data_IF_647322933460
#
_entry.id   IF_647322933460
#
_cell.length_a   1.000
_cell.length_b   1.000
_cell.length_c   1.000
_cell.angle_alpha   90.00
_cell.angle_beta   90.00
_cell.angle_gamma   90.00
#
_symmetry.space_group_name_H-M   'P 1'
#
loop_
_entity.id
_entity.type
_entity.pdbx_description
1 polymer ?
#
# COMPACT_ATOMS: atom_id res chain seq x y z
N UNK A 1 2.49 31.78 11.11
CA UNK A 1 2.52 30.39 12.57
C UNK A 1 0.64 29.87 12.56
N UNK A 2 0.87 28.81 11.90
CA UNK A 2 -0.27 27.61 12.33
C UNK A 2 0.23 26.14 12.25
N UNK A 3 1.10 26.04 13.58
CA UNK A 3 1.83 24.93 13.43
C UNK A 3 -0.09 23.54 13.87
N UNK A 4 0.04 22.68 13.36
CA UNK A 4 -1.18 22.11 12.84
C UNK A 4 -0.75 20.65 13.96
N UNK A 5 -0.02 20.46 15.18
CA UNK A 5 0.71 19.94 15.76
C UNK A 5 0.64 19.83 17.44
N UNK A 6 0.17 21.48 17.85
CA UNK A 6 -0.24 21.64 19.45
C UNK A 6 -1.96 21.96 18.83
N UNK A 7 -2.03 20.85 20.39
CA UNK A 7 -3.29 20.94 20.77
C UNK A 7 -4.90 21.96 19.76
N UNK A 8 -5.26 21.75 19.46
CA UNK A 8 -6.34 22.50 18.50
C UNK A 8 -7.47 21.67 19.74
N UNK A 9 -8.17 22.54 20.46
CA UNK A 9 -9.61 22.18 20.80
C UNK A 9 -10.16 21.24 20.09
N UNK A 10 -10.59 20.46 20.35
CA UNK A 10 -11.71 19.56 19.22
C UNK A 10 -12.94 20.02 18.54
N UNK A 11 -12.44 20.21 17.45
CA UNK A 11 -13.78 20.43 16.89
C UNK A 11 -13.95 19.10 16.36
N UNK A 12 -14.85 18.41 17.05
CA UNK A 12 -14.99 17.24 16.67
C UNK A 12 -15.75 17.20 15.13
N UNK A 13 -14.87 16.72 14.15
CA UNK A 13 -14.67 16.46 12.78
C UNK A 13 -15.67 15.54 12.90
N UNK A 14 -16.84 15.20 12.31
CA UNK A 14 -17.97 13.68 12.99
C UNK A 14 -17.75 12.69 11.83
N UNK A 15 -16.50 12.55 10.79
CA UNK A 15 -16.20 12.26 9.91
C UNK A 15 -14.50 11.45 10.22
N UNK A 16 -14.87 10.74 10.65
CA UNK A 16 -13.79 8.94 10.94
C UNK A 16 -15.11 8.53 9.88
N UNK A 17 -15.46 8.20 8.26
CA UNK A 17 -16.67 7.84 8.13
C UNK A 17 -15.90 6.14 7.49
N UNK A 18 -16.02 5.20 7.79
CA UNK A 18 -15.52 4.18 7.86
C UNK A 18 -15.56 3.81 6.41
N UNK A 19 -15.02 4.14 5.50
CA UNK A 19 -14.68 4.03 3.89
C UNK A 19 -13.14 4.24 3.93
N UNK A 20 -12.35 3.91 3.51
CA UNK A 20 -10.96 4.21 2.78
C UNK A 20 -11.20 5.46 1.35
N UNK A 21 -11.26 7.00 2.06
CA UNK A 21 -11.42 7.75 1.64
C UNK A 21 -10.46 9.21 1.49
N UNK A 22 -10.49 9.77 0.45
CA UNK A 22 -10.17 11.16 0.24
C UNK A 22 -10.59 12.10 1.29
N UNK A 23 -9.70 13.17 1.89
CA UNK A 23 -10.73 14.49 2.26
C UNK A 23 -10.52 15.03 0.69
N UNK A 24 -11.62 15.90 -0.01
CA UNK A 24 -11.22 16.52 -1.13
C UNK A 24 -10.77 17.96 -0.13
N UNK A 25 -11.13 18.74 0.94
CA UNK A 25 -10.47 19.61 1.79
C UNK A 25 -8.80 19.88 2.06
N UNK A 26 -8.23 19.25 2.52
CA UNK A 26 -7.22 18.90 3.16
C UNK A 26 -6.47 18.30 2.25
N UNK A 27 -6.25 17.24 1.56
CA UNK A 27 -5.61 16.38 0.91
C UNK A 27 -5.33 17.16 -0.50
N UNK A 28 -3.80 17.04 -0.80
CA UNK A 28 -3.65 17.12 -2.45
C UNK A 28 -4.74 17.15 -3.56
N UNK A 29 -4.37 17.31 -4.35
CA UNK A 29 -4.78 17.38 -5.79
C UNK A 29 -4.32 16.19 -6.33
N UNK A 30 -3.03 15.62 -6.18
CA UNK A 30 -2.71 14.52 -6.81
C UNK A 30 -3.40 13.48 -6.06
N UNK A 31 -3.39 13.14 -5.27
CA UNK A 31 -4.34 12.47 -4.42
C UNK A 31 -5.21 12.07 -4.45
N UNK A 32 -6.36 13.48 -4.54
CA UNK A 32 -8.06 13.70 -5.12
C UNK A 32 -7.93 12.81 -6.26
N UNK A 33 -7.08 13.31 -7.37
CA UNK A 33 -7.23 12.21 -8.56
C UNK A 33 -6.74 10.86 -8.70
N UNK A 34 -6.07 10.51 -8.16
CA UNK A 34 -5.63 9.23 -7.87
C UNK A 34 -6.65 8.20 -7.58
N UNK A 35 -7.64 9.24 -6.53
CA UNK A 35 -8.44 8.54 -5.66
C UNK A 35 -9.76 8.34 -6.61
N UNK A 36 -10.11 9.10 -7.34
CA UNK A 36 -11.32 9.36 -8.38
C UNK A 36 -10.92 8.12 -9.66
N UNK A 37 -9.59 8.34 -10.30
CA UNK A 37 -8.69 7.27 -11.08
C UNK A 37 -8.67 5.86 -10.65
N UNK A 38 -8.82 5.90 -9.28
CA UNK A 38 -8.97 4.32 -9.02
C UNK A 38 -10.00 3.37 -8.48
N UNK A 39 -10.99 4.27 -7.88
CA UNK A 39 -12.04 4.26 -7.59
C UNK A 39 -12.99 3.45 -8.23
N UNK A 40 -13.69 2.54 -8.14
CA UNK A 40 -15.02 2.25 -9.01
C UNK A 40 -15.91 2.92 -9.09
N UNK A 41 -16.07 3.39 -10.59
CA UNK A 41 -17.62 4.89 -10.60
C UNK A 41 -18.30 4.50 -9.57
N UNK A 42 -19.51 3.36 -9.82
CA UNK A 42 -20.49 2.97 -8.65
C UNK A 42 -20.02 3.92 -7.16
N UNK A 43 -18.91 2.87 -6.96
CA UNK A 43 -18.79 3.68 -5.36
C UNK A 43 -18.30 4.92 -5.24
N UNK A 44 -17.89 5.64 -6.50
CA UNK A 44 -17.36 7.13 -6.24
C UNK A 44 -18.32 8.11 -6.13
N UNK A 45 -19.25 7.33 -6.96
CA UNK A 45 -20.73 8.15 -7.11
C UNK A 45 -21.65 8.23 -5.59
N UNK A 46 -21.60 7.00 -5.12
CA UNK A 46 -22.16 6.91 -3.51
C UNK A 46 -20.82 7.66 -2.63
N UNK A 47 -20.30 7.69 -2.58
CA UNK A 47 -18.76 8.33 -1.93
C UNK A 47 -19.28 9.84 -1.65
N UNK A 48 -19.54 9.77 -3.10
CA UNK A 48 -19.61 11.35 -3.00
C UNK A 48 -20.67 12.37 -2.72
N UNK A 49 -21.76 11.50 -3.44
CA UNK A 49 -23.41 11.82 -2.77
C UNK A 49 -23.16 11.66 -1.07
N UNK A 50 -22.26 10.57 -0.32
CA UNK A 50 -22.84 10.96 0.94
C UNK A 50 -21.74 12.27 1.60
N UNK A 51 -20.39 12.37 0.95
CA UNK A 51 -19.91 13.48 1.20
C UNK A 51 -20.38 14.35 1.64
N UNK A 52 -20.96 14.90 0.26
CA UNK A 52 -22.38 16.15 0.18
C UNK A 52 -23.16 16.25 0.87
N UNK A 53 -23.79 14.93 1.44
CA UNK A 53 -24.64 15.02 2.71
C UNK A 53 -24.18 15.33 3.79
N UNK A 54 -23.04 14.99 4.32
CA UNK A 54 -22.36 14.95 5.14
C UNK A 54 -21.67 16.68 5.29
N UNK A 55 -22.07 17.35 4.25
CA UNK A 55 -21.43 19.45 4.17
C UNK A 55 -20.00 19.27 3.50
N UNK A 56 -19.21 18.46 3.20
CA UNK A 56 -17.89 18.24 2.45
C UNK A 56 -18.44 19.37 0.96
N UNK A 57 -17.62 20.14 1.29
CA UNK A 57 -17.12 21.14 -0.02
C UNK A 57 -16.37 20.57 -1.09
N UNK A 58 -16.60 20.66 -2.09
CA UNK A 58 -15.57 20.35 -3.35
C UNK A 58 -15.48 21.66 -4.39
N UNK A 59 -13.79 21.24 -5.22
CA UNK A 59 -13.58 22.10 -5.66
C UNK A 59 -14.30 22.42 -6.90
N UNK A 60 -14.54 22.85 -7.93
CA UNK A 60 -15.23 22.62 -9.10
C UNK A 60 -14.15 21.44 -9.94
N UNK A 61 -13.05 21.99 -10.09
CA UNK A 61 -12.24 20.59 -10.91
C UNK A 61 -12.39 19.17 -10.16
N UNK A 62 -12.67 19.40 -9.04
CA UNK A 62 -12.78 17.80 -8.56
C UNK A 62 -14.20 17.21 -8.65
N UNK A 63 -15.38 18.28 -8.80
CA UNK A 63 -16.47 17.65 -9.21
C UNK A 63 -16.62 16.93 -10.50
N UNK A 64 -15.67 17.92 -11.56
CA UNK A 64 -15.42 17.33 -13.15
C UNK A 64 -14.97 16.20 -12.99
N UNK A 65 -14.38 16.09 -12.33
CA UNK A 65 -12.82 14.73 -12.47
C UNK A 65 -14.17 13.46 -12.05
N UNK A 66 -14.57 13.66 -10.70
CA UNK A 66 -15.62 12.53 -10.90
C UNK A 66 -17.13 12.80 -11.57
N UNK A 67 -17.96 13.50 -12.07
CA UNK A 67 -18.56 13.74 -12.88
C UNK A 67 -18.15 12.97 -14.11
N UNK A 68 -16.61 12.81 -14.80
CA UNK A 68 -16.21 12.67 -15.67
C UNK A 68 -15.97 10.48 -15.33
N UNK A 69 -15.52 10.29 -14.25
CA UNK A 69 -15.16 9.29 -13.97
C UNK A 69 -16.67 8.41 -13.73
N UNK A 70 -17.79 8.44 -13.57
CA UNK A 70 -18.89 8.25 -13.28
C UNK A 70 -19.69 8.19 -14.41
N UNK A 71 -19.83 9.32 -15.24
CA UNK A 71 -20.36 9.07 -16.91
C UNK A 71 -19.50 8.52 -17.55
N UNK A 72 -18.22 8.06 -17.56
CA UNK A 72 -17.50 7.47 -18.64
C UNK A 72 -16.66 5.86 -18.24
N UNK A 73 -17.26 5.93 -16.94
CA UNK A 73 -16.31 5.00 -16.26
C UNK A 73 -14.59 5.10 -16.51
N UNK A 74 -14.39 6.31 -16.89
CA UNK A 74 -12.92 6.57 -17.24
C UNK A 74 -12.54 7.60 -16.49
N UNK A 75 -11.84 7.82 -16.01
CA UNK A 75 -10.77 9.00 -15.46
C UNK A 75 -9.01 8.97 -15.49
N UNK A 76 -8.39 9.54 -15.61
CA UNK A 76 -6.77 9.54 -15.52
C UNK A 76 -6.47 10.86 -14.77
N UNK A 77 -5.82 10.63 -14.17
CA UNK A 77 -4.45 11.47 -13.32
C UNK A 77 -4.27 12.02 -14.08
N UNK A 78 -4.11 13.78 -14.10
CA UNK A 78 -3.23 14.21 -14.81
C UNK A 78 -1.91 14.39 -14.23
N UNK A 79 -2.21 14.29 -13.14
CA UNK A 79 -0.58 14.35 -12.13
C UNK A 79 0.22 13.23 -12.49
N UNK A 80 1.54 13.51 -12.29
CA UNK A 80 2.59 12.23 -12.10
C UNK A 80 2.75 12.69 -10.97
N UNK A 81 3.06 11.45 -10.03
CA UNK A 81 4.40 11.18 -8.97
C UNK A 81 6.19 10.78 -9.71
N UNK A 82 6.57 11.30 -9.02
CA UNK A 82 7.09 12.55 -7.99
C UNK A 82 6.92 14.12 -8.60
N UNK A 83 7.06 13.96 -9.91
CA UNK A 83 6.51 15.35 -10.75
C UNK A 83 5.41 16.42 -10.33
N UNK A 84 4.32 15.93 -10.02
CA UNK A 84 3.26 16.88 -9.15
C UNK A 84 4.09 17.91 -8.05
N UNK A 85 4.85 17.24 -7.31
CA UNK A 85 5.34 17.62 -6.05
C UNK A 85 7.01 17.77 -6.45
N UNK A 86 7.24 18.59 -7.62
CA UNK A 86 8.46 19.11 -8.05
C UNK A 86 9.90 18.17 -8.16
N UNK A 87 9.43 17.18 -7.44
CA UNK A 87 10.35 15.72 -7.30
C UNK A 87 11.24 16.34 -6.50
N UNK A 88 10.46 16.99 -5.12
CA UNK A 88 11.45 17.17 -3.83
C UNK A 88 10.78 17.82 -2.53
N UNK A 89 10.62 16.64 -1.86
CA UNK A 89 10.70 16.44 -0.34
C UNK A 89 11.23 17.10 0.79
N UNK A 90 10.16 17.88 1.82
CA UNK A 90 11.67 18.43 2.80
C UNK A 90 11.85 17.15 3.26
N UNK A 91 11.10 15.92 4.09
CA UNK A 91 11.31 14.89 4.38
C UNK A 91 11.21 14.03 3.47
N UNK A 92 11.46 12.41 3.72
CA UNK A 92 11.09 11.03 3.20
C UNK A 92 11.30 10.37 4.44
N UNK A 93 10.51 9.66 5.15
CA UNK A 93 10.60 9.03 6.66
C UNK A 93 10.19 7.62 5.38
N UNK A 94 11.11 6.60 6.19
CA UNK A 94 11.18 5.34 6.05
C UNK A 94 11.19 4.29 6.86
N UNK A 95 10.39 3.19 7.34
CA UNK A 95 10.53 1.96 7.38
C UNK A 95 10.38 0.60 6.84
N UNK A 96 11.50 -0.34 7.07
CA UNK A 96 11.23 -1.65 7.04
C UNK A 96 10.65 -2.58 8.25
N UNK A 97 9.48 -3.36 7.49
CA UNK A 97 9.20 -4.48 8.46
C UNK A 97 10.52 -5.78 8.21
N UNK A 98 10.81 -6.41 8.40
CA UNK A 98 11.47 -7.83 8.58
C UNK A 98 11.27 -8.82 9.48
N UNK A 99 11.44 -10.56 8.36
CA UNK A 99 10.54 -11.34 9.44
C UNK A 99 11.39 -12.03 9.73
N UNK A 100 12.71 -11.85 9.87
CA UNK A 100 13.58 -12.18 11.15
C UNK A 100 14.88 -11.54 11.10
N UNK A 101 15.95 -11.63 12.35
CA UNK A 101 16.71 -10.69 12.09
C UNK A 101 17.70 -11.19 11.13
N UNK A 102 17.65 -12.00 10.45
CA UNK A 102 18.37 -11.14 9.45
C UNK A 102 18.18 -10.27 8.55
N UNK A 103 19.35 -8.89 8.19
CA UNK A 103 18.78 -8.42 7.86
C UNK A 103 18.10 -8.25 6.37
N UNK A 104 18.51 -9.28 5.30
CA UNK A 104 17.94 -9.46 4.13
C UNK A 104 16.56 -9.67 4.02
N UNK A 105 16.12 -10.61 5.37
CA UNK A 105 14.72 -10.83 6.24
C UNK A 105 13.63 -9.55 5.58
N UNK A 106 14.06 -8.57 5.60
CA UNK A 106 13.05 -7.24 4.70
C UNK A 106 12.24 -7.41 3.56
N UNK A 107 10.88 -7.45 3.69
CA UNK A 107 9.85 -7.77 3.09
C UNK A 107 8.81 -6.65 2.80
N UNK A 108 8.73 -5.40 3.68
CA UNK A 108 7.93 -4.38 3.43
C UNK A 108 8.71 -3.06 3.80
N UNK A 109 8.36 -1.96 2.57
CA UNK A 109 8.94 -0.63 2.97
C UNK A 109 7.50 -0.12 2.89
N UNK A 110 8.32 0.74 4.45
CA UNK A 110 6.82 2.14 4.42
C UNK A 110 7.59 3.47 4.25
N UNK A 111 6.72 4.25 4.14
CA UNK A 111 7.09 5.81 3.57
C UNK A 111 6.00 6.57 3.74
N UNK A 112 6.67 7.40 4.20
CA UNK A 112 5.73 8.68 4.23
C UNK A 112 6.95 10.30 3.52
N UNK A 113 6.15 10.55 2.67
CA UNK A 113 6.81 11.97 2.14
C UNK A 113 5.91 13.33 2.56
N UNK A 114 7.10 14.28 3.04
CA UNK A 114 6.75 15.02 4.28
C UNK A 114 7.16 17.02 2.58
N UNK A 115 5.74 17.66 3.13
CA UNK A 115 6.08 18.85 2.15
C UNK A 115 5.38 19.84 3.21
N UNK A 116 6.20 21.16 3.52
CA UNK A 116 5.24 22.07 4.24
C UNK A 116 4.87 21.48 5.81
N UNK A 117 5.65 20.90 6.45
CA UNK A 117 4.88 19.85 7.74
C UNK A 117 3.88 19.08 7.51
N UNK A 118 3.75 18.60 6.16
CA UNK A 118 2.44 18.02 6.39
C UNK A 118 3.27 16.77 5.19
N UNK A 119 1.80 15.50 5.46
CA UNK A 119 2.20 14.26 4.55
C UNK A 119 1.34 14.54 3.65
N UNK A 120 2.33 14.59 2.33
CA UNK A 120 2.18 14.62 0.90
C UNK A 120 1.70 13.52 0.26
N UNK A 121 2.47 12.40 0.83
CA UNK A 121 2.13 11.17 0.74
C UNK A 121 2.40 10.29 1.05
N UNK A 122 2.07 8.56 1.61
CA UNK A 122 2.34 7.83 2.16
C UNK A 122 2.01 5.75 1.22
N UNK A 123 2.93 5.46 1.33
CA UNK A 123 2.85 3.91 0.86
C UNK A 123 3.19 2.75 1.31
N UNK A 124 2.92 1.60 1.20
CA UNK A 124 3.56 0.83 1.76
C UNK A 124 3.99 -0.49 0.63
N UNK A 125 5.17 -0.52 0.38
CA UNK A 125 5.47 -1.55 -0.76
C UNK A 125 6.25 -2.69 -0.07
N UNK A 126 5.41 -3.56 -0.19
CA UNK A 126 5.66 -5.19 -0.35
C UNK A 126 6.72 -5.66 -1.17
N UNK A 127 8.03 -6.20 -0.78
CA UNK A 127 9.18 -7.16 -1.93
C UNK A 127 9.48 -8.36 -1.49
N UNK A 128 9.80 -8.84 -2.51
CA UNK A 128 10.66 -10.39 -2.21
C UNK A 128 11.61 -10.31 -1.34
N UNK A 129 11.81 -11.10 -0.35
CA UNK A 129 13.29 -11.26 -0.01
C UNK A 129 14.06 -12.24 -0.60
N UNK A 130 15.49 -12.95 -0.43
CA UNK A 130 16.20 -14.04 -1.04
C UNK A 130 15.65 -15.38 -0.41
N UNK A 131 14.85 -16.19 -1.78
CA UNK A 131 14.37 -17.53 -1.77
C UNK A 131 14.54 -18.82 -0.66
N UNK A 132 15.89 -17.86 -0.13
CA UNK A 132 16.31 -19.15 1.58
C UNK A 132 15.95 -18.34 2.30
N UNK A 133 15.25 -16.78 2.93
CA UNK A 133 14.22 -16.32 3.56
C UNK A 133 13.08 -17.09 3.26
N UNK A 134 12.19 -17.18 2.30
CA UNK A 134 11.47 -17.37 2.23
C UNK A 134 10.69 -18.75 2.79
N UNK A 135 11.73 -19.55 3.12
CA UNK A 135 11.26 -21.12 3.39
C UNK A 135 11.47 -21.38 4.71
N UNK A 136 12.38 -19.83 5.40
CA UNK A 136 12.78 -20.26 7.24
C UNK A 136 11.32 -19.99 7.58
N UNK A 137 10.90 -20.86 8.79
CA UNK A 137 9.30 -20.78 9.50
C UNK A 137 9.29 -19.61 10.47
N UNK A 138 10.21 -19.37 10.93
CA UNK A 138 10.44 -18.33 11.47
C UNK A 138 9.63 -16.62 10.48
N UNK A 139 10.10 -16.42 9.54
CA UNK A 139 9.75 -15.78 8.41
C UNK A 139 8.13 -15.97 8.21
N UNK A 140 7.60 -17.16 8.07
CA UNK A 140 6.55 -17.13 7.76
C UNK A 140 5.24 -16.83 9.01
N UNK A 141 5.92 -17.40 9.93
CA UNK A 141 5.39 -17.13 11.55
C UNK A 141 5.19 -15.40 11.50
N UNK A 142 6.19 -14.85 11.26
CA UNK A 142 5.87 -13.33 10.83
C UNK A 142 5.11 -13.16 9.97
N UNK A 143 5.10 -13.11 8.55
CA UNK A 143 3.77 -13.25 7.82
C UNK A 143 2.17 -13.31 8.48
N UNK A 144 2.49 -14.43 8.86
CA UNK A 144 1.31 -14.75 9.72
C UNK A 144 0.82 -13.73 10.63
N UNK A 145 1.16 -13.47 11.20
CA UNK A 145 0.99 -12.09 12.95
C UNK A 145 1.20 -11.07 12.07
N UNK A 146 1.42 -10.89 11.01
CA UNK A 146 0.99 -9.32 10.25
C UNK A 146 -0.10 -9.67 9.78
N UNK A 147 -1.23 -10.89 9.28
CA UNK A 147 -2.23 -11.11 8.25
C UNK A 147 -1.64 -10.96 6.94
N UNK A 148 -0.23 -11.33 6.63
CA UNK A 148 0.30 -11.24 5.40
C UNK A 148 0.13 -12.22 4.53
N UNK A 149 -0.61 -12.25 3.37
CA UNK A 149 -0.34 -13.82 2.31
C UNK A 149 1.05 -13.62 1.66
N UNK A 150 1.84 -14.94 2.01
CA UNK A 150 3.14 -15.40 1.67
C UNK A 150 3.49 -14.99 0.04
N UNK A 151 2.52 -15.08 -0.67
CA UNK A 151 2.15 -14.74 -2.64
C UNK A 151 2.62 -13.27 -2.41
N UNK A 152 2.02 -12.53 -1.56
CA UNK A 152 1.77 -11.13 -2.10
C UNK A 152 3.64 -10.40 -2.12
N UNK A 153 4.09 -11.37 -1.06
CA UNK A 153 5.52 -10.59 -1.03
C UNK A 153 6.46 -11.46 -2.13
N UNK A 154 6.00 -12.01 -2.70
CA UNK A 154 6.69 -13.01 -3.74
C UNK A 154 6.77 -12.26 -4.98
N UNK A 155 5.72 -11.59 -5.18
CA UNK A 155 5.31 -10.89 -6.81
C UNK A 155 5.91 -10.03 -7.27
N UNK A 156 6.42 -9.43 -6.12
CA UNK A 156 7.67 -8.14 -6.67
C UNK A 156 9.33 -8.10 -5.99
N UNK A 157 10.39 -8.16 -7.40
CA UNK A 157 11.53 -7.46 -6.45
C UNK A 157 11.90 -6.20 -6.13
N UNK A 158 12.79 -6.41 -5.20
CA UNK A 158 12.93 -4.82 -4.64
C UNK A 158 13.25 -3.88 -5.60
N UNK A 159 13.81 -3.92 -6.74
CA UNK A 159 14.16 -3.60 -8.48
C UNK A 159 12.69 -3.04 -8.59
N UNK A 160 11.87 -3.38 -8.62
CA UNK A 160 10.48 -3.42 -9.12
C UNK A 160 9.74 -1.81 -7.86
N UNK A 161 10.08 -2.08 -6.74
CA UNK A 161 9.60 -1.29 -6.24
C UNK A 161 10.68 0.23 -6.06
N UNK A 162 11.96 -0.41 -6.08
CA UNK A 162 12.74 1.07 -6.32
C UNK A 162 12.43 2.41 -7.80
N UNK A 163 11.73 1.37 -9.13
CA UNK A 163 11.43 1.94 -10.11
C UNK A 163 9.86 2.42 -9.76
N UNK A 164 8.74 1.72 -9.09
CA UNK A 164 7.86 2.36 -8.55
C UNK A 164 8.01 3.50 -8.34
N UNK A 165 6.60 5.00 -8.83
CA UNK A 165 6.41 6.30 -8.22
C UNK A 165 7.96 6.59 -8.08
N UNK A 166 8.65 6.75 -9.05
CA UNK A 166 10.37 6.84 -9.07
C UNK A 166 10.73 6.94 -8.01
N UNK A 167 10.71 5.82 -6.89
CA UNK A 167 11.51 6.47 -5.42
C UNK A 167 12.73 6.40 -5.59
N UNK A 168 13.75 5.94 -5.94
CA UNK A 168 14.56 6.29 -7.40
C UNK A 168 15.21 7.93 -6.85
N UNK A 169 14.41 8.58 -8.00
CA UNK A 169 14.36 10.35 -8.07
C UNK A 169 14.50 10.86 -6.68
N UNK A 170 13.04 10.08 -5.73
CA UNK A 170 12.35 11.06 -4.80
C UNK A 170 13.79 10.83 -4.01
N UNK A 171 13.95 9.39 -3.82
CA UNK A 171 15.34 9.31 -2.52
C UNK A 171 17.11 10.01 -2.78
N UNK A 172 16.85 10.28 -3.57
CA UNK A 172 17.82 10.86 -4.38
C UNK A 172 18.01 12.30 -4.39
N UNK A 173 17.27 12.88 -4.19
CA UNK A 173 16.78 14.17 -4.28
C UNK A 173 16.64 15.26 -3.15
N UNK A 174 16.15 14.10 -2.15
CA UNK A 174 15.07 14.41 -0.87
C UNK A 174 15.74 13.78 0.40
N UNK A 175 15.83 14.40 1.82
CA UNK A 175 16.37 14.01 2.79
C UNK A 175 15.52 13.01 3.08
N UNK A 176 16.37 11.32 2.91
CA UNK A 176 15.50 10.40 3.69
C UNK A 176 15.77 10.42 5.21
N UNK A 177 14.67 10.25 6.43
CA UNK A 177 14.86 10.28 7.58
C UNK A 177 14.69 8.63 8.13
N UNK A 178 15.27 8.19 8.92
CA UNK A 178 14.97 6.95 9.66
C UNK A 178 14.74 7.24 11.01
N UNK A 179 14.71 5.95 12.26
CA UNK A 179 14.51 5.80 13.03
C UNK A 179 16.13 5.98 13.45
N UNK A 180 16.35 4.70 13.04
CA UNK A 180 18.29 3.83 12.85
C UNK A 180 18.81 2.84 12.00
N UNK A 181 18.26 1.88 12.02
CA UNK A 181 18.69 0.75 11.08
C UNK A 181 18.36 0.66 9.89
N UNK A 182 17.41 1.47 9.73
CA UNK A 182 16.23 1.48 7.96
C UNK A 182 17.45 1.81 7.23
N UNK A 183 18.39 2.59 7.22
CA UNK A 183 19.29 2.83 6.46
C UNK A 183 20.89 1.90 5.74
N UNK A 184 20.84 1.20 6.58
CA UNK A 184 21.94 -0.01 6.60
C UNK A 184 21.04 -1.77 5.95
N UNK A 185 19.70 -1.53 6.66
CA UNK A 185 18.76 -2.26 5.69
C UNK A 185 18.81 -2.31 4.10
N UNK A 186 18.00 -0.87 3.81
CA UNK A 186 18.52 -0.68 2.71
C UNK A 186 19.48 -0.74 1.84
N UNK A 187 20.73 -0.47 2.66
CA UNK A 187 22.15 -0.47 1.71
C UNK A 187 22.18 -1.81 1.39
N UNK A 188 21.88 -2.95 2.23
CA UNK A 188 22.40 -4.13 2.00
C UNK A 188 21.22 -4.91 0.84
N UNK A 189 20.32 -4.31 0.90
CA UNK A 189 18.94 -4.90 0.15
C UNK A 189 19.63 -4.57 -1.41
N UNK A 190 20.27 -2.98 -1.15
CA UNK A 190 20.40 -2.10 -2.73
C UNK A 190 21.44 -3.22 -3.45
N UNK A 191 22.51 -3.37 -2.54
CA UNK A 191 23.52 -4.19 -2.58
C UNK A 191 23.31 -5.60 -3.31
N UNK A 192 22.14 -6.41 -2.72
CA UNK A 192 21.52 -7.58 -2.79
C UNK A 192 20.72 -7.62 -4.33
N UNK A 193 20.36 -6.32 -4.62
CA UNK A 193 19.66 -6.36 -5.66
C UNK A 193 20.50 -5.30 -7.02
N UNK A 194 22.00 -5.57 -6.86
CA UNK A 194 23.05 -5.14 -7.55
C UNK A 194 22.07 -3.13 -8.05
N UNK A 195 21.43 -2.89 -7.38
CA UNK A 195 21.13 -1.58 -7.63
C UNK A 195 22.29 -0.78 -7.42
N UNK A 196 22.83 0.51 -8.28
CA UNK A 196 23.91 1.35 -8.26
C UNK A 196 24.14 2.97 -8.30
N UNK A 197 22.32 3.07 -8.64
CA UNK A 197 22.06 4.64 -9.29
C UNK A 197 21.25 5.03 -8.13
N UNK A 198 21.66 5.43 -6.74
CA UNK A 198 21.30 5.62 -5.47
C UNK A 198 22.99 6.60 -4.99
N UNK A 199 22.38 8.31 -4.15
CA UNK A 199 23.01 8.68 -4.09
C UNK A 199 22.35 9.91 -2.81
N UNK A 200 21.92 8.97 -1.82
CA UNK A 200 21.12 9.24 -1.09
C UNK A 200 21.42 10.18 0.53
N UNK A 201 21.18 11.14 0.81
CA UNK A 201 21.33 12.25 1.82
C UNK A 201 20.48 11.41 2.83
N UNK A 202 21.12 11.66 4.35
CA UNK A 202 19.94 10.56 5.04
C UNK A 202 20.44 11.31 6.55
N UNK A 203 19.42 10.92 7.40
CA UNK A 203 19.46 11.38 9.53
C UNK A 203 18.90 10.62 9.59
N UNK A 204 19.20 10.07 10.69
CA UNK A 204 18.84 9.28 11.90
C UNK A 204 18.84 9.88 13.12
N UNK A 205 17.49 9.11 13.43
CA UNK A 205 16.76 10.42 14.73
C UNK A 205 17.26 10.04 15.86
N UNK A 206 17.88 8.47 16.04
CA UNK A 206 18.26 8.07 17.15
C UNK A 206 19.67 8.83 17.73
N UNK A 207 20.42 9.17 16.77
CA UNK A 207 21.62 9.85 16.46
C UNK A 207 21.55 11.02 17.20
N UNK A 208 20.74 11.79 16.52
CA UNK A 208 20.50 12.98 16.96
C UNK A 208 20.34 13.43 18.13
N UNK A 209 19.05 12.43 18.55
CA UNK A 209 18.65 12.64 20.35
C UNK A 209 19.57 12.40 20.77
N UNK A 210 20.37 11.42 20.18
CA UNK A 210 21.47 11.31 21.64
C UNK A 210 22.62 12.14 22.32
N UNK A 211 22.72 12.44 21.22
CA UNK A 211 23.91 14.05 21.23
C UNK A 211 23.24 15.52 21.11
N UNK A 212 21.77 15.12 21.22
CA UNK A 212 21.28 16.64 22.04
C UNK A 212 20.99 16.46 23.69
N UNK A 213 21.56 15.09 24.05
CA UNK A 213 20.48 14.42 25.53
C UNK A 213 19.57 14.40 25.87
N UNK A 214 18.60 13.66 24.59
CA UNK A 214 17.40 13.96 24.39
C UNK A 214 17.60 12.12 25.01
N UNK A 215 15.96 11.49 25.06
CA UNK A 215 15.61 10.18 25.10
C UNK A 215 15.69 9.44 23.62
N UNK A 216 16.65 8.64 23.70
CA UNK A 216 16.98 7.44 22.99
C UNK A 216 15.79 6.37 22.33
N UNK A 217 14.78 6.35 23.43
CA UNK A 217 13.53 5.20 22.74
C UNK A 217 12.36 5.89 22.50
N UNK A 218 12.00 5.75 21.26
CA UNK A 218 10.92 6.70 20.32
C UNK A 218 9.39 7.50 21.26
N UNK A 219 8.91 6.12 22.28
CA UNK A 219 8.43 6.08 23.02
C UNK A 219 8.47 7.76 23.69
N UNK A 220 9.74 7.38 24.56
CA UNK A 220 10.16 8.71 25.98
C UNK A 220 10.21 9.50 24.73
N UNK A 221 10.55 9.52 23.55
CA UNK A 221 11.34 10.98 22.85
C UNK A 221 9.63 11.80 22.35
N UNK A 222 8.72 10.73 21.91
CA UNK A 222 7.52 11.29 21.43
C UNK A 222 6.66 11.64 22.70
N UNK A 223 7.47 11.02 23.57
CA UNK A 223 6.54 11.84 25.64
C UNK A 223 7.09 12.96 25.58
N UNK A 224 8.60 13.17 25.57
CA UNK A 224 9.07 14.37 25.95
C UNK A 224 8.40 15.16 25.12
N UNK A 225 8.27 15.07 23.83
CA UNK A 225 7.69 16.86 22.46
C UNK A 225 6.23 16.65 23.06
N UNK A 226 5.77 16.12 23.68
CA UNK A 226 3.78 15.77 23.81
C UNK A 226 3.69 15.60 22.82
N UNK A 227 4.01 14.81 21.69
CA UNK A 227 3.31 14.21 20.84
C UNK A 227 1.65 13.76 20.76
N UNK A 228 1.24 13.41 19.70
CA UNK A 228 -0.40 12.98 19.68
C UNK A 228 0.48 11.46 19.21
N UNK A 229 1.62 11.15 18.59
CA UNK A 229 1.74 9.79 17.70
C UNK A 229 2.56 8.85 19.45
N UNK A 230 2.59 7.58 18.93
CA UNK A 230 2.71 6.57 19.97
C UNK A 230 2.69 5.50 18.95
N UNK A 231 3.34 4.47 20.29
CA UNK A 231 4.25 2.94 19.25
C UNK A 231 3.31 2.34 17.94
N UNK A 232 1.73 2.44 18.05
CA UNK A 232 0.89 1.78 17.16
C UNK A 232 1.27 2.53 15.78
N UNK A 233 1.79 3.96 15.43
CA UNK A 233 2.05 4.73 14.35
C UNK A 233 2.92 3.97 13.59
N UNK A 234 3.40 4.43 12.66
CA UNK A 234 4.43 3.84 11.34
C UNK A 234 6.01 4.59 12.27
N UNK A 235 6.82 4.07 11.79
CA UNK A 235 8.33 4.60 12.44
C UNK A 235 8.32 5.36 11.26
N UNK A 236 8.27 5.09 9.61
CA UNK A 236 8.40 6.50 8.66
C UNK A 236 7.47 7.48 9.05
N UNK A 237 6.54 7.46 9.59
CA UNK A 237 6.13 8.52 9.99
C UNK A 237 6.56 9.49 11.04
N UNK A 238 7.04 8.39 12.44
CA UNK A 238 7.58 9.16 13.49
C UNK A 238 8.79 9.91 13.45
N UNK A 239 9.62 9.30 12.87
CA UNK A 239 10.68 9.70 12.36
C UNK A 239 10.82 11.21 11.90
N UNK A 240 10.22 11.24 10.33
CA UNK A 240 10.69 12.41 9.97
C UNK A 240 9.19 13.48 10.88
N UNK A 241 8.78 12.99 11.68
CA UNK A 241 7.91 14.29 12.35
C UNK A 241 9.03 14.53 13.72
N UNK A 242 9.90 13.89 14.46
CA UNK A 242 10.68 13.96 15.59
C UNK A 242 12.01 14.96 14.84
N UNK A 243 11.54 14.75 13.26
CA UNK A 243 12.80 15.60 12.70
C UNK A 243 13.03 17.41 12.90
N UNK A 244 10.93 17.53 12.22
CA UNK A 244 10.10 18.93 12.47
C UNK A 244 10.41 19.03 13.99
N UNK A 245 9.95 18.41 14.62
CA UNK A 245 10.12 18.86 16.57
C UNK A 245 11.79 18.98 16.90
N UNK A 246 12.85 18.35 16.04
CA UNK A 246 13.88 18.87 16.33
C UNK A 246 14.33 20.02 16.02
N UNK A 247 14.00 20.60 14.58
CA UNK A 247 14.57 21.88 14.16
C UNK A 247 13.48 22.81 14.96
N UNK A 248 12.30 22.62 15.47
CA UNK A 248 11.90 23.67 16.38
C UNK A 248 12.68 23.80 17.61
N UNK A 249 13.29 22.85 18.05
CA UNK A 249 13.60 23.61 19.09
C UNK A 249 15.43 23.75 18.76
N UNK A 250 15.61 24.02 17.33
CA UNK A 250 16.42 25.06 17.23
C UNK A 250 18.00 23.98 16.89
N UNK A 251 17.68 22.57 16.71
CA UNK A 251 18.76 21.79 16.04
C UNK A 251 19.14 21.93 15.18
N UNK A 252 20.41 22.02 14.40
CA UNK A 252 20.21 22.08 12.84
C UNK A 252 20.46 20.82 12.47
N UNK A 253 19.49 19.97 11.30
CA UNK A 253 19.83 18.58 10.75
C UNK A 253 20.75 19.03 10.12
N UNK A 254 20.95 19.20 9.64
CA UNK A 254 22.78 19.74 8.72
C UNK A 254 23.82 18.88 8.96
N UNK A 255 23.60 18.96 10.53
CA UNK A 255 24.82 18.72 11.22
C UNK A 255 25.19 17.02 11.48
N UNK A 256 23.93 16.30 10.78
CA UNK A 256 23.63 14.68 11.10
C UNK A 256 23.57 14.67 9.26
N UNK A 257 23.23 15.10 8.61
CA UNK A 257 23.70 14.72 7.22
C UNK A 257 24.44 13.67 7.14
N UNK A 258 24.07 12.55 6.20
CA UNK A 258 25.14 11.40 6.08
C UNK A 258 24.53 11.18 4.16
N UNK A 259 25.67 10.58 4.04
CA UNK A 259 25.66 10.38 2.48
C UNK A 259 25.54 8.66 2.33
N UNK A 260 24.82 7.90 1.89
CA UNK A 260 24.40 6.54 1.17
C UNK A 260 24.62 6.77 -0.08
N UNK A 261 25.62 5.76 -0.90
CA UNK A 261 25.97 5.85 -2.05
C UNK A 261 26.74 4.63 -2.27
N UNK A 262 27.05 3.84 -3.86
CA UNK A 262 27.55 2.60 -4.19
C UNK A 262 29.17 2.93 -4.16
N UNK A 263 29.44 2.47 -2.52
CA UNK A 263 31.39 2.20 -2.68
C UNK A 263 31.64 1.94 -4.05
N UNK A 264 32.53 1.98 -4.54
CA UNK A 264 33.38 1.83 -6.23
C UNK A 264 34.30 0.22 -5.86
N UNK A 265 34.12 -0.59 -4.82
CA UNK A 265 34.96 -1.49 -4.69
C UNK A 265 34.41 -2.41 -3.37
N UNK A 266 33.80 -3.57 -3.88
CA UNK A 266 33.34 -4.68 -3.53
C UNK A 266 32.87 -5.89 -4.44
N UNK A 267 34.25 -6.99 -4.59
CA UNK A 267 34.18 -7.75 -5.16
C UNK A 267 33.22 -8.78 -4.66
N UNK A 268 31.83 -9.15 -5.05
CA UNK A 268 31.21 -9.92 -5.00
C UNK A 268 31.73 -11.46 -4.92
N UNK A 269 32.33 -12.25 -4.32
CA UNK A 269 32.37 -13.89 -4.46
C UNK A 269 30.57 -14.39 -4.50
N UNK A 270 30.30 -14.78 -5.94
CA UNK A 270 29.45 -15.62 -6.36
C UNK A 270 28.59 -16.20 -5.34
N UNK A 271 27.00 -14.92 -5.45
CA UNK A 271 26.19 -15.91 -5.27
C UNK A 271 25.45 -15.88 -6.75
N UNK A 272 24.80 -17.28 -7.32
CA UNK A 272 24.61 -17.44 -8.61
C UNK A 272 23.63 -16.59 -9.44
N UNK A 273 24.11 -16.08 -10.87
CA UNK A 273 23.30 -15.28 -11.23
C UNK A 273 21.98 -16.35 -11.97
N UNK A 274 20.59 -15.66 -11.68
CA UNK A 274 19.34 -16.18 -12.59
C UNK A 274 20.09 -15.55 -14.13
N UNK A 275 20.38 -16.32 -15.00
CA UNK A 275 20.09 -15.99 -16.55
C UNK A 275 19.77 -15.07 -16.79
N UNK A 276 20.20 -13.43 -17.88
CA UNK A 276 19.32 -12.65 -17.81
C UNK A 276 18.09 -13.12 -19.48
N UNK A 277 16.97 -13.06 -18.97
CA UNK A 277 15.79 -12.93 -19.53
C UNK A 277 15.98 -11.96 -20.88
N UNK A 278 16.36 -12.04 -22.05
CA UNK A 278 15.83 -10.71 -23.13
C UNK A 278 15.22 -9.88 -22.94
N UNK A 279 15.45 -8.77 -22.70
CA UNK A 279 14.31 -8.06 -22.14
C UNK A 279 13.25 -7.50 -23.05
N UNK A 280 11.86 -8.06 -23.72
CA UNK A 280 10.82 -7.19 -23.90
C UNK A 280 10.27 -5.91 -23.29
N UNK A 281 10.50 -4.90 -23.73
CA UNK A 281 10.10 -3.86 -22.74
C UNK A 281 8.64 -4.37 -22.18
N UNK A 282 9.63 -3.90 -20.52
CA UNK A 282 8.69 -4.55 -19.65
C UNK A 282 7.42 -3.10 -19.44
N UNK A 283 5.91 -3.74 -19.24
CA UNK A 283 4.91 -2.76 -18.61
C UNK A 283 5.54 -2.08 -17.56
N UNK A 284 5.25 -0.73 -17.87
CA UNK A 284 4.92 0.08 -16.87
C UNK A 284 4.27 0.00 -15.54
N UNK A 285 4.30 0.57 -14.71
CA UNK A 285 2.80 0.11 -13.30
C UNK A 285 1.71 0.88 -13.77
N UNK A 286 1.23 1.61 -14.64
CA UNK A 286 0.39 2.16 -14.97
C UNK A 286 -0.31 1.55 -16.20
N UNK A 287 0.74 0.67 -16.93
CA UNK A 287 0.01 -0.24 -17.74
C UNK A 287 -0.27 -1.67 -17.10
N UNK A 288 0.24 -2.09 -16.10
CA UNK A 288 -0.25 -3.25 -14.96
C UNK A 288 -1.54 -2.92 -14.17
N UNK A 289 -1.68 -1.69 -13.67
CA UNK A 289 -3.01 -0.98 -13.22
C UNK A 289 -3.95 -1.20 -14.49
N UNK A 290 -3.91 -0.70 -15.79
CA UNK A 290 -5.09 -0.45 -16.80
C UNK A 290 -5.32 -2.03 -17.59
N UNK A 291 -4.31 -2.94 -17.42
CA UNK A 291 -4.55 -4.14 -17.79
C UNK A 291 -5.03 -5.02 -16.71
N UNK A 292 -4.82 -5.09 -15.14
CA UNK A 292 -5.70 -5.32 -14.16
C UNK A 292 -7.03 -4.83 -14.06
N UNK A 293 -7.30 -3.71 -14.71
CA UNK A 293 -9.31 -3.40 -14.76
C UNK A 293 -9.61 -3.75 -15.34
N UNK A 294 -9.15 -4.09 -16.71
CA UNK A 294 -9.48 -4.65 -17.94
C UNK A 294 -9.96 -6.17 -17.33
N UNK A 295 -8.91 -6.86 -16.76
CA UNK A 295 -8.62 -8.33 -16.38
C UNK A 295 -10.31 -8.47 -15.73
N UNK A 296 -10.30 -7.65 -14.27
CA UNK A 296 -11.44 -7.24 -13.40
C UNK A 296 -12.57 -7.45 -14.73
N UNK A 297 -12.57 -6.56 -15.59
CA UNK A 297 -13.74 -6.37 -16.27
C UNK A 297 -14.19 -7.06 -17.06
N UNK A 298 -13.28 -7.91 -17.64
CA UNK A 298 -12.89 -9.07 -18.55
C UNK A 298 -14.25 -10.54 -17.81
N UNK A 299 -13.42 -10.60 -16.62
CA UNK A 299 -13.92 -12.03 -15.81
C UNK A 299 -14.75 -11.45 -14.79
N UNK A 300 -15.01 -10.01 -14.38
CA UNK A 300 -16.30 -9.94 -13.51
C UNK A 300 -17.74 -10.76 -14.12
N UNK A 301 -18.58 -11.59 -13.77
CA UNK A 301 -19.88 -11.90 -14.00
C UNK A 301 -20.51 -11.16 -13.96
N UNK A 302 -21.25 -11.36 -15.05
CA UNK A 302 -22.69 -10.35 -15.40
C UNK A 302 -23.57 -10.55 -14.38
N UNK A 303 -24.32 -9.17 -14.09
CA UNK A 303 -25.21 -9.17 -12.83
C UNK A 303 -26.48 -10.16 -12.78
N UNK A 304 -26.41 -10.72 -13.78
CA UNK A 304 -28.25 -11.31 -14.30
C UNK A 304 -27.80 -12.43 -14.38
N UNK A 305 -26.34 -13.18 -14.06
CA UNK A 305 -25.85 -14.30 -13.95
C UNK A 305 -25.69 -14.76 -12.39
N UNK A 306 -25.57 -13.82 -11.57
CA UNK A 306 -25.37 -13.56 -9.80
C UNK A 306 -26.17 -14.65 -9.35
N UNK A 307 -27.61 -14.47 -9.63
CA UNK A 307 -28.38 -15.28 -8.84
C UNK A 307 -28.50 -16.46 -9.62
N UNK A 308 -27.66 -16.98 -10.38
CA UNK A 308 -27.82 -18.65 -10.59
C UNK A 308 -26.63 -18.90 -10.47
N UNK A 309 -25.72 -18.38 -9.67
CA UNK A 309 -24.53 -18.88 -8.90
C UNK A 309 -24.92 -19.89 -8.10
N UNK A 310 -24.60 -20.94 -8.11
CA UNK A 310 -24.57 -22.23 -7.10
C UNK A 310 -23.13 -21.92 -6.48
N UNK A 311 -23.72 -22.14 -5.11
CA UNK A 311 -22.47 -22.12 -3.77
C UNK A 311 -21.68 -23.43 -3.82
N UNK A 312 -22.42 -24.58 -4.03
CA UNK A 312 -22.56 -25.98 -3.79
C UNK A 312 -20.87 -26.33 -4.36
N UNK A 313 -20.17 -26.46 -3.16
CA UNK A 313 -18.78 -27.18 -3.81
C UNK A 313 -18.10 -26.42 -4.96
N UNK A 314 -18.15 -25.06 -5.11
CA UNK A 314 -17.59 -24.17 -5.29
C UNK A 314 -16.52 -23.52 -4.55
N UNK A 315 -15.19 -23.56 -5.17
CA UNK A 315 -14.22 -22.50 -4.62
C UNK A 315 -13.83 -21.32 -4.50
N UNK A 316 -13.90 -20.43 -3.42
CA UNK A 316 -14.23 -18.74 -3.02
C UNK A 316 -12.73 -18.66 -2.72
N UNK A 317 -12.46 -17.30 -2.77
CA UNK A 317 -11.69 -16.73 -2.08
C UNK A 317 -11.59 -15.32 -1.90
N UNK A 318 -11.53 -14.68 -0.76
CA UNK A 318 -11.49 -13.26 -0.75
C UNK A 318 -10.39 -12.30 -0.93
N UNK A 319 -10.68 -11.00 -2.00
CA UNK A 319 -9.16 -10.48 -1.54
C UNK A 319 -9.31 -8.76 -1.48
N UNK A 320 -8.63 -8.00 -0.66
CA UNK A 320 -9.00 -6.55 -0.14
C UNK A 320 -9.85 -6.64 1.02
N UNK A 321 -10.66 -5.38 1.15
CA UNK A 321 -11.47 -4.79 2.40
C UNK A 321 -12.88 -4.91 1.88
N UNK A 322 -13.69 -6.20 2.32
CA UNK A 322 -14.97 -5.95 1.90
C UNK A 322 -16.18 -5.52 2.82
N UNK A 323 -17.04 -5.02 2.40
CA UNK A 323 -17.66 -4.80 3.34
C UNK A 323 -18.82 -5.62 4.13
N UNK A 324 -18.95 -6.41 3.67
CA UNK A 324 -19.17 -7.63 4.71
C UNK A 324 -18.02 -8.34 6.15
N UNK A 325 -18.19 -8.10 7.38
CA UNK A 325 -17.37 -8.58 7.79
C UNK A 325 -16.88 -10.50 7.31
N UNK A 326 -15.55 -10.65 7.27
CA UNK A 326 -14.53 -11.21 6.59
C UNK A 326 -14.93 -12.87 6.99
N UNK A 327 -14.73 -12.83 8.34
CA UNK A 327 -15.68 -14.18 9.03
C UNK A 327 -16.96 -14.99 8.69
N UNK A 328 -17.87 -13.69 8.97
CA UNK A 328 -19.47 -13.66 8.41
C UNK A 328 -19.31 -14.16 6.95
N UNK A 329 -18.52 -13.58 6.40
CA UNK A 329 -18.48 -13.55 4.89
C UNK A 329 -18.14 -15.03 4.30
N UNK A 330 -17.45 -15.54 4.94
CA UNK A 330 -17.15 -17.21 4.67
C UNK A 330 -17.92 -17.98 5.45
N UNK A 331 -18.61 -17.86 6.77
CA UNK A 331 -19.61 -18.63 6.92
C UNK A 331 -20.31 -18.83 6.56
N UNK A 332 -21.09 -17.59 5.53
CA UNK A 332 -22.09 -17.50 4.88
C UNK A 332 -21.48 -18.80 3.66
N UNK A 333 -20.71 -18.59 3.06
CA UNK A 333 -20.02 -19.37 1.54
C UNK A 333 -20.19 -20.89 2.06
N UNK A 334 -19.76 -21.04 3.87
CA UNK A 334 -19.46 -22.75 3.60
C UNK A 334 -21.05 -23.15 4.28
N UNK A 335 -21.56 -22.15 5.17
CA UNK A 335 -23.26 -23.21 5.00
C UNK A 335 -24.03 -23.53 3.83
N UNK A 336 -23.64 -22.67 2.86
CA UNK A 336 -24.15 -23.33 1.56
C UNK A 336 -23.45 -24.16 0.86
N UNK A 337 -22.58 -24.74 1.92
CA UNK A 337 -21.72 -26.01 0.63
C UNK A 337 -20.11 -25.29 -0.11
N UNK A 338 -20.12 -24.40 -0.12
CA UNK A 338 -18.97 -23.83 -0.94
C UNK A 338 -17.30 -23.67 0.29
N UNK A 339 -16.66 -23.78 -0.31
CA UNK A 339 -14.94 -24.11 -0.29
C UNK A 339 -14.11 -22.32 0.32
N UNK A 340 -14.20 -22.08 1.47
CA UNK A 340 -12.66 -20.77 0.96
C UNK A 340 -11.68 -21.53 1.12
N UNK A 341 -10.81 -21.06 -0.07
CA UNK A 341 -9.16 -21.15 -0.50
C UNK A 341 -8.32 -20.43 0.03
N UNK A 342 -7.40 -20.89 0.45
CA UNK A 342 -6.48 -19.74 0.87
C UNK A 342 -5.55 -19.08 -0.08
N UNK A 343 -5.63 -19.61 -1.67
CA UNK A 343 -4.75 -18.85 -2.96
C UNK A 343 -5.71 -19.00 -3.87
N UNK A 344 -5.20 -18.12 -4.78
CA UNK A 344 -6.16 -18.15 -6.36
C UNK A 344 -5.19 -19.54 -6.70
N UNK A 345 -6.12 -20.74 -7.28
CA UNK A 345 -5.59 -22.04 -7.91
C UNK A 345 -6.54 -22.02 -8.71
N UNK A 346 -5.80 -23.08 -9.67
CA UNK A 346 -7.03 -23.64 -10.75
C UNK A 346 -8.55 -24.49 -10.37
N UNK A 347 -8.24 -24.50 -8.53
CA UNK A 347 -9.81 -24.98 -7.94
C UNK A 347 -10.48 -24.23 -7.10
N UNK A 348 -9.99 -22.73 -7.59
CA UNK A 348 -11.13 -21.59 -7.33
C UNK A 348 -11.75 -21.30 -8.51
N UNK A 349 -13.23 -21.05 -8.11
CA UNK A 349 -14.05 -20.79 -9.26
C UNK A 349 -15.01 -19.12 -8.96
N UNK A 350 -14.74 -18.91 -7.79
CA UNK A 350 -15.02 -17.28 -7.81
C UNK A 350 -13.66 -16.13 -6.76
N UNK A 351 -13.72 -15.02 -7.17
CA UNK A 351 -12.31 -14.29 -6.06
C UNK A 351 -14.07 -13.09 -5.97
N UNK A 352 -14.04 -13.17 -4.98
CA UNK A 352 -14.79 -11.75 -4.28
C UNK A 352 -13.29 -11.31 -4.31
N UNK A 353 -13.81 -9.95 -4.75
CA UNK A 353 -13.29 -8.56 -4.72
C UNK A 353 -13.35 -7.15 -3.88
N UNK A 354 -12.93 -6.38 -2.91
CA UNK A 354 -13.48 -5.70 -1.67
C UNK A 354 -11.93 -4.24 -2.37
N UNK A 355 -12.28 -3.58 -1.40
CA UNK A 355 -11.25 -2.14 -1.84
C UNK A 355 -9.54 -2.91 -1.11
N UNK A 356 -8.69 -2.08 -2.09
CA UNK A 356 -7.26 -1.97 -2.24
C UNK A 356 -7.06 -3.97 -2.31
N UNK A 357 -7.55 -4.61 -3.18
CA UNK A 357 -7.81 -6.01 -3.53
C UNK A 357 -6.13 -5.74 -4.44
N UNK A 358 -5.30 -7.01 -4.46
CA UNK A 358 -4.33 -7.25 -4.59
C UNK A 358 -4.56 -7.13 -6.13
N UNK A 359 -3.37 -6.44 -6.76
CA UNK A 359 -3.08 -6.32 -8.08
C UNK A 359 -2.80 -7.47 -8.58
N UNK A 360 -1.74 -8.43 -8.28
CA UNK A 360 -0.82 -9.87 -8.52
C UNK A 360 -1.99 -11.02 -8.35
N UNK A 361 -3.00 -10.75 -7.79
CA UNK A 361 -4.55 -12.04 -7.60
C UNK A 361 -4.70 -11.65 -8.75
N UNK A 362 -5.11 -10.34 -9.83
CA UNK A 362 -5.81 -9.95 -10.67
C UNK A 362 -5.16 -10.52 -11.83
N UNK A 363 -3.88 -10.24 -11.79
CA UNK A 363 -2.68 -11.24 -12.87
C UNK A 363 -2.84 -12.34 -13.07
N UNK A 364 -2.85 -13.37 -11.61
CA UNK A 364 -2.91 -14.98 -11.43
C UNK A 364 -4.50 -15.19 -12.02
N UNK A 365 -5.14 -14.91 -11.36
CA UNK A 365 -6.91 -14.83 -12.29
C UNK A 365 -6.68 -15.13 -13.85
N UNK A 366 -5.93 -13.87 -14.17
CA UNK A 366 -5.77 -13.79 -15.83
C UNK A 366 -5.29 -14.66 -16.46
N UNK A 367 -3.72 -15.13 -15.75
CA UNK A 367 -2.56 -16.47 -16.40
C UNK A 367 -3.30 -17.55 -15.89
N UNK A 368 -4.34 -17.88 -14.98
CA UNK A 368 -4.70 -19.11 -15.10
C UNK A 368 -6.29 -19.23 -15.94
N UNK A 369 -7.27 -17.98 -16.12
CA UNK A 369 -7.92 -18.19 -17.20
C UNK A 369 -7.17 -18.39 -18.52
N UNK A 370 -6.73 -17.65 -18.97
CA UNK A 370 -5.88 -17.83 -20.33
C UNK A 370 -4.80 -18.72 -20.47
N UNK A 371 -4.28 -19.35 -19.69
CA UNK A 371 -2.82 -20.20 -19.63
C UNK A 371 -3.17 -21.62 -19.47
N UNK A 372 -4.29 -21.73 -18.57
CA UNK A 372 -4.89 -23.15 -17.72
C UNK A 372 -6.17 -23.71 -18.28
N UNK A 373 -6.80 -22.56 -18.99
CA UNK A 373 -7.97 -22.52 -19.65
C UNK A 373 -9.32 -22.89 -18.19
N UNK A 374 -8.66 -22.71 -17.42
CA UNK A 374 -9.99 -22.13 -15.98
C UNK A 374 -10.83 -20.83 -16.65
N UNK A 375 -11.60 -21.29 -15.99
CA UNK A 375 -13.10 -20.33 -15.83
C UNK A 375 -13.68 -19.49 -14.59
N UNK A 376 -12.28 -18.85 -13.94
CA UNK A 376 -12.68 -18.47 -12.60
C UNK A 376 -12.83 -16.70 -12.91
N UNK A 377 -14.45 -16.06 -11.85
CA UNK A 377 -14.75 -15.58 -12.44
C UNK A 377 -14.57 -14.36 -11.09
N UNK A 378 -14.87 -13.35 -11.53
CA UNK A 378 -14.63 -12.30 -10.04
C UNK A 378 -15.85 -11.82 -9.65
N UNK A 379 -16.08 -11.68 -8.88
CA UNK A 379 -17.63 -10.93 -7.90
C UNK A 379 -16.96 -9.52 -6.94
N UNK A 380 -17.68 -8.20 -7.10
CA UNK A 380 -17.14 -7.44 -6.83
C UNK A 380 -18.07 -6.82 -4.94
N UNK A 381 -17.49 -6.42 -4.25
CA UNK A 381 -18.66 -6.41 -2.78
C UNK A 381 -20.37 -6.14 -3.56
N UNK A 382 -20.75 -5.39 -4.30
CA UNK A 382 -22.17 -5.52 -4.89
C UNK A 382 -22.35 -6.86 -5.44
N UNK A 383 -21.82 -7.61 -5.81
CA UNK A 383 -22.25 -8.94 -6.63
C UNK A 383 -22.42 -9.90 -5.54
N UNK A 384 -21.43 -9.89 -4.44
CA UNK A 384 -21.20 -10.62 -3.47
C UNK A 384 -22.71 -10.91 -2.42
N UNK A 385 -23.14 -9.19 -2.26
CA UNK A 385 -24.51 -8.74 -1.88
C UNK A 385 -25.79 -9.11 -2.26
N UNK A 386 -25.91 -9.29 -3.56
CA UNK A 386 -26.54 -9.25 -4.47
C UNK A 386 -27.07 -11.39 -4.74
N UNK A 387 -25.59 -11.83 -4.49
CA UNK A 387 -25.53 -13.41 -4.33
C UNK A 387 -26.17 -13.97 -2.30
N UNK A 388 -26.05 -12.63 -1.58
CA UNK A 388 -26.35 -13.38 -0.64
C UNK A 388 -28.05 -13.02 -0.19
N UNK A 389 -28.30 -11.81 -1.15
CA UNK A 389 -29.96 -11.72 -1.14
C UNK A 389 -30.69 -13.10 -2.24
N UNK A 390 -30.03 -13.57 -3.11
CA UNK A 390 -30.60 -14.09 -4.17
C UNK A 390 -30.52 -15.40 -3.44
N UNK A 391 -29.02 -16.14 -2.22
CA UNK A 391 -29.11 -17.85 -2.14
C UNK A 391 -30.31 -17.72 -1.11
N UNK A 392 -31.48 -18.78 -0.82
CA UNK A 392 -32.81 -19.23 -0.08
C UNK A 392 -31.73 -19.25 1.23
N UNK A 393 -31.93 -18.52 2.15
CA UNK A 393 -31.80 -18.87 3.68
C UNK A 393 -32.24 -20.47 4.16
N UNK A 394 -31.39 -21.64 4.23
CA UNK A 394 -31.94 -22.91 5.08
C UNK A 394 -31.66 -22.12 6.28
N UNK A 395 -32.54 -21.67 6.68
CA UNK A 395 -33.35 -21.36 8.10
C UNK A 395 -33.05 -22.83 9.11
N UNK A 396 -32.47 -23.62 8.83
CA UNK A 396 -32.05 -24.96 9.45
C UNK A 396 -31.98 -24.59 11.17
N UNK A 397 -33.40 -23.81 11.70
CA UNK A 397 -34.20 -24.55 13.00
C UNK A 397 -35.04 -25.77 13.13
N UNK A 398 -34.40 -26.21 13.25
CA UNK A 398 -34.60 -27.73 14.33
C UNK A 398 -33.23 -28.25 14.96
#
# INVERSE_FOLDING_TARGET
MFNWFKKKEKIENPIEISVSGINPQTDNEFLFYNFVQLTFAPHLQKWYEKAKENGLQFKPQYEQAIKQKVSTGKFENPHKFPSYFTNGFDFIGIQFLSGTDDILSAFELGTHFIIDEKIAYKEKFLFRPPNQILKQKEFKETLEMFDIDEEFVKDFSFEDVWDTLDLKLSFNHSLVVCWNKEIEILEEILKAYRIKDYNINYIQIREIAKDNNLPDLFDNLLKHFNSDLNIENDLSLIAPTLALEFEDMGINLNNYRKNLNPKSSENFNELNPKPLKKHKTKPTTLDIQNENLSHIRNYSIDPKEISKIDIKNKGFIFTGEITTDRDTAKEFIEQNGGIIKSGITSKVDYVIIGADFGWSKIQKIHELNENKNCNIKILTNSDFENLKKNTPHNNGYK
#
